data_IF_123412745179
#
_entry.id   IF_123412745179
#
_cell.length_a   1.000
_cell.length_b   1.000
_cell.length_c   1.000
_cell.angle_alpha   90.00
_cell.angle_beta   90.00
_cell.angle_gamma   90.00
#
_symmetry.space_group_name_H-M   'P 1'
#
loop_
_entity.id
_entity.type
_entity.pdbx_description
1 polymer ?
#
# COMPACT_ATOMS: atom_id res chain seq x y z
N UNK A 1 -2.64 57.81 -21.18
CA UNK A 1 -4.54 58.18 -20.64
C UNK A 1 -4.62 57.49 -20.05
N UNK A 2 -5.53 57.85 -18.69
CA UNK A 2 -6.31 57.15 -17.79
C UNK A 2 -6.21 55.52 -17.60
N UNK A 3 -5.78 54.64 -16.24
CA UNK A 3 -6.28 54.89 -15.18
C UNK A 3 -7.89 54.75 -14.79
N UNK A 4 -7.95 53.67 -14.35
CA UNK A 4 -9.28 53.49 -13.55
C UNK A 4 -8.70 52.23 -12.20
N UNK A 5 -8.83 52.80 -11.14
CA UNK A 5 -8.44 51.60 -9.79
C UNK A 5 -10.26 51.31 -9.43
N UNK A 6 -10.31 50.00 -8.92
CA UNK A 6 -11.62 50.16 -7.92
C UNK A 6 -10.65 48.73 -6.94
N UNK A 7 -10.91 48.90 -5.52
CA UNK A 7 -10.90 48.58 -4.19
C UNK A 7 -12.26 48.04 -3.80
N UNK A 8 -12.53 47.12 -3.30
CA UNK A 8 -13.96 46.95 -2.35
C UNK A 8 -13.39 46.13 -1.50
N UNK A 9 -13.45 46.86 0.03
CA UNK A 9 -13.39 45.82 0.83
C UNK A 9 -15.02 45.18 1.60
N UNK A 10 -15.20 44.14 2.13
CA UNK A 10 -16.56 44.00 2.77
C UNK A 10 -16.07 43.58 3.87
N UNK A 11 -16.51 44.08 4.77
CA UNK A 11 -16.33 44.01 7.08
C UNK A 11 -17.35 42.39 7.55
N UNK A 12 -16.54 42.12 8.27
CA UNK A 12 -16.64 41.22 9.06
C UNK A 12 -18.61 40.74 9.75
N UNK A 13 -18.31 39.69 10.58
CA UNK A 13 -19.61 39.55 11.33
C UNK A 13 -18.60 38.32 12.25
N UNK A 14 -18.64 38.69 13.45
CA UNK A 14 -18.51 37.73 14.75
C UNK A 14 -19.58 37.03 15.17
N UNK A 15 -19.35 35.53 15.45
CA UNK A 15 -20.44 34.61 15.81
C UNK A 15 -20.09 33.56 16.57
N UNK A 16 -19.75 33.98 18.07
CA UNK A 16 -19.30 33.45 19.25
C UNK A 16 -20.14 32.39 19.46
N UNK A 17 -19.68 30.91 19.21
CA UNK A 17 -20.70 30.07 19.60
C UNK A 17 -20.29 29.12 21.05
N UNK A 18 -21.42 29.19 21.79
CA UNK A 18 -20.93 28.13 23.21
C UNK A 18 -20.88 27.08 22.84
N UNK A 19 -19.48 27.03 23.71
CA UNK A 19 -18.89 25.90 24.42
C UNK A 19 -19.86 24.80 25.58
N UNK A 20 -20.66 23.73 24.79
CA UNK A 20 -21.55 23.41 25.56
C UNK A 20 -20.42 22.40 26.30
N UNK A 21 -20.51 22.52 27.38
CA UNK A 21 -19.43 21.54 28.22
C UNK A 21 -20.12 19.75 28.34
N UNK A 22 -19.96 18.91 27.87
CA UNK A 22 -20.31 17.25 27.89
C UNK A 22 -19.35 17.01 28.39
N UNK A 23 -20.11 16.55 30.04
CA UNK A 23 -19.20 16.09 30.73
C UNK A 23 -19.39 14.14 30.28
N UNK A 24 -18.75 13.91 29.25
CA UNK A 24 -18.91 12.14 28.93
C UNK A 24 -17.88 11.77 29.66
N UNK A 25 -18.18 11.10 30.64
CA UNK A 25 -17.93 10.12 31.36
C UNK A 25 -17.16 8.57 30.44
N UNK A 26 -15.65 9.23 30.70
CA UNK A 26 -15.18 8.26 29.60
C UNK A 26 -15.24 6.35 30.39
N UNK A 27 -15.87 5.86 30.04
CA UNK A 27 -15.66 4.53 30.73
C UNK A 27 -14.57 4.05 29.62
N UNK A 28 -13.41 4.55 30.58
CA UNK A 28 -12.15 3.56 30.46
C UNK A 28 -12.27 2.37 29.48
N UNK A 29 -13.53 1.45 28.46
CA UNK A 29 -12.85 0.42 28.06
C UNK A 29 -11.32 0.00 27.74
N UNK A 30 -10.81 -0.66 28.90
CA UNK A 30 -9.89 -1.80 29.18
C UNK A 30 -10.01 -2.12 27.32
N UNK A 31 -9.38 -1.49 26.32
CA UNK A 31 -8.80 -1.87 25.05
C UNK A 31 -8.10 -2.85 25.32
N UNK A 32 -8.85 -4.39 25.35
CA UNK A 32 -7.74 -5.69 25.76
C UNK A 32 -7.06 -5.53 23.88
N UNK A 33 -5.77 -5.30 23.97
CA UNK A 33 -4.96 -5.06 23.25
C UNK A 33 -5.19 -6.55 22.46
N UNK A 34 -5.91 -6.34 21.46
CA UNK A 34 -6.07 -7.77 20.35
C UNK A 34 -4.84 -7.08 19.62
N UNK A 35 -3.85 -7.93 19.41
CA UNK A 35 -3.07 -7.90 18.12
C UNK A 35 -3.48 -8.52 17.31
N UNK A 36 -4.76 -7.09 16.49
CA UNK A 36 -5.02 -7.72 15.04
C UNK A 36 -4.12 -7.12 13.97
N UNK A 37 -3.31 -7.89 13.77
CA UNK A 37 -2.47 -8.03 12.62
C UNK A 37 -3.48 -7.90 11.82
N UNK A 38 -3.65 -6.23 11.80
CA UNK A 38 -4.33 -5.53 10.25
C UNK A 38 -3.83 -5.78 8.71
N UNK A 39 -4.41 -5.69 7.96
CA UNK A 39 -4.28 -5.78 6.26
C UNK A 39 -3.51 -4.41 6.02
N UNK A 40 -1.84 -4.96 5.88
CA UNK A 40 -1.35 -3.41 5.42
C UNK A 40 -1.36 -3.40 3.55
N UNK A 41 -1.63 -2.27 3.43
CA UNK A 41 -1.43 -1.49 2.18
C UNK A 41 -0.34 -1.93 1.55
N UNK A 42 -0.20 -2.15 0.50
CA UNK A 42 0.62 -1.71 -0.66
C UNK A 42 0.76 -1.26 -2.03
N UNK A 43 1.63 -0.52 -2.64
CA UNK A 43 1.44 -0.31 -3.60
C UNK A 43 2.42 -0.17 -4.86
N UNK A 44 2.81 -0.74 -6.00
CA UNK A 44 3.56 -0.45 -7.04
C UNK A 44 3.78 0.49 -8.27
N UNK A 45 4.30 1.13 -8.76
CA UNK A 45 3.92 1.61 -10.01
C UNK A 45 4.99 2.07 -11.14
N UNK A 46 4.40 1.26 -12.11
CA UNK A 46 5.66 1.65 -13.33
C UNK A 46 4.96 2.28 -14.65
N UNK A 47 5.19 3.40 -15.34
CA UNK A 47 4.53 3.67 -16.97
C UNK A 47 3.05 3.74 -16.45
N UNK A 48 2.94 3.24 -17.26
CA UNK A 48 1.15 3.37 -16.71
C UNK A 48 -0.02 1.92 -15.98
N UNK A 49 1.39 1.50 -15.24
CA UNK A 49 0.79 -0.03 -15.00
C UNK A 49 0.99 0.29 -13.31
N UNK A 50 -0.18 0.07 -12.53
CA UNK A 50 -0.23 0.07 -11.26
C UNK A 50 -0.56 -1.08 -10.40
N UNK A 51 0.00 -2.11 -9.50
CA UNK A 51 -0.29 -2.74 -8.91
C UNK A 51 -0.43 -2.67 -7.25
N UNK A 52 -1.75 -2.80 -6.78
CA UNK A 52 -2.03 -2.13 -5.16
C UNK A 52 -2.70 -2.86 -4.43
N UNK A 53 -2.91 -3.32 -3.49
CA UNK A 53 -3.72 -4.24 -2.89
C UNK A 53 -3.23 -3.77 -0.97
N UNK A 54 -3.47 -5.54 -0.20
CA UNK A 54 -2.69 -5.56 1.04
C UNK A 54 -2.49 -6.45 1.49
N UNK A 55 -1.56 -6.83 1.83
CA UNK A 55 -0.67 -7.76 2.97
C UNK A 55 -1.00 -8.62 4.38
N UNK A 56 -0.90 -9.43 4.61
CA UNK A 56 -1.72 -9.78 6.29
C UNK A 56 -0.59 -11.03 6.61
N UNK A 57 -0.81 -11.66 7.62
CA UNK A 57 0.19 -12.68 7.97
C UNK A 57 -1.13 -13.42 9.36
N UNK A 58 -1.42 -14.81 8.48
CA UNK A 58 -2.07 -15.79 9.28
C UNK A 58 -0.90 -16.50 9.66
N UNK A 59 -1.64 -16.76 11.36
CA UNK A 59 -0.74 -17.78 12.09
C UNK A 59 -0.92 -19.13 11.53
N UNK A 60 0.02 -19.71 11.82
CA UNK A 60 0.18 -21.79 11.20
C UNK A 60 -0.13 -22.18 12.52
N UNK A 61 -0.21 -21.49 13.58
CA UNK A 61 -0.24 -22.68 14.93
C UNK A 61 1.00 -22.51 15.31
N UNK A 62 2.02 -21.99 14.97
CA UNK A 62 3.89 -22.32 15.22
C UNK A 62 4.45 -21.11 15.35
N UNK A 63 6.16 -20.80 15.12
CA UNK A 63 6.95 -20.16 14.71
C UNK A 63 6.86 -19.44 13.55
N UNK A 64 6.28 -19.79 12.61
CA UNK A 64 6.54 -19.14 11.05
C UNK A 64 4.47 -18.40 10.82
N UNK A 65 4.36 -17.79 10.27
CA UNK A 65 3.32 -17.53 9.62
C UNK A 65 2.95 -17.42 7.81
N UNK A 66 2.32 -17.74 7.87
CA UNK A 66 1.66 -17.23 6.42
C UNK A 66 1.53 -15.65 6.16
N UNK A 67 2.21 -15.87 4.89
CA UNK A 67 2.40 -13.89 4.06
C UNK A 67 1.40 -14.10 3.72
N UNK A 68 -0.27 -13.48 3.16
CA UNK A 68 -0.93 -13.75 2.14
C UNK A 68 -0.85 -11.78 1.66
N UNK A 69 -0.71 -12.02 0.25
CA UNK A 69 -0.94 -10.82 0.03
C UNK A 69 -1.62 -10.38 -1.41
N UNK A 70 -2.50 -9.69 -1.29
CA UNK A 70 -3.66 -9.64 -1.93
C UNK A 70 -3.78 -8.51 -2.90
N UNK A 71 -4.44 -8.22 -4.18
CA UNK A 71 -4.51 -6.88 -4.78
C UNK A 71 -4.80 -6.64 -6.37
N UNK A 72 -4.76 -5.84 -6.56
CA UNK A 72 -5.24 -5.43 -8.49
C UNK A 72 -4.24 -4.97 -8.87
N UNK A 73 -3.86 -5.69 -10.13
CA UNK A 73 -2.50 -4.88 -11.10
C UNK A 73 -3.56 -4.20 -12.73
N UNK A 74 -3.07 -2.82 -12.74
CA UNK A 74 -3.89 -2.31 -13.46
C UNK A 74 -2.97 -1.64 -14.61
N UNK A 75 -3.19 -1.80 -16.04
CA UNK A 75 -2.78 -1.11 -16.73
C UNK A 75 -3.47 0.04 -17.57
N UNK A 76 -3.21 1.64 -18.18
CA UNK A 76 -4.17 1.87 -19.07
C UNK A 76 -3.33 2.31 -20.31
N UNK A 77 -2.13 1.52 -20.35
CA UNK A 77 -1.19 2.08 -21.92
C UNK A 77 -1.64 0.72 -22.45
N UNK A 78 -0.87 1.02 -23.35
CA UNK A 78 -0.91 0.18 -25.05
C UNK A 78 0.02 -0.81 -24.80
N UNK A 79 1.27 -0.96 -23.74
CA UNK A 79 2.58 -1.84 -24.21
C UNK A 79 2.12 -2.64 -22.44
N UNK A 80 3.06 -3.76 -22.67
CA UNK A 80 3.36 -4.69 -21.88
C UNK A 80 3.94 -4.19 -20.67
N UNK A 81 3.00 -4.76 -19.82
CA UNK A 81 3.96 -4.72 -18.12
C UNK A 81 3.65 -5.69 -17.22
N UNK A 82 4.32 -6.32 -16.92
CA UNK A 82 4.60 -7.34 -15.79
C UNK A 82 4.96 -7.27 -13.80
N UNK A 83 3.72 -7.85 -13.01
CA UNK A 83 4.04 -7.75 -12.04
C UNK A 83 5.18 -9.08 -11.51
N UNK A 84 5.91 -8.80 -10.51
CA UNK A 84 6.74 -9.37 -10.37
C UNK A 84 7.30 -9.14 -8.67
N UNK A 85 7.68 -10.29 -8.22
CA UNK A 85 8.32 -10.32 -6.96
C UNK A 85 9.77 -11.14 -6.88
N UNK A 86 10.46 -10.61 -5.66
CA UNK A 86 11.69 -11.14 -5.59
C UNK A 86 11.82 -11.53 -4.09
N UNK A 87 12.47 -12.73 -3.68
CA UNK A 87 12.06 -13.17 -2.14
C UNK A 87 13.60 -13.43 -1.80
N UNK A 88 13.90 -12.57 -0.44
CA UNK A 88 15.22 -13.25 0.28
C UNK A 88 14.85 -13.78 1.33
N UNK A 89 15.92 -15.20 1.04
CA UNK A 89 15.82 -16.34 2.80
C UNK A 89 16.84 -15.65 3.38
N UNK A 90 17.54 -15.75 4.29
CA UNK A 90 18.41 -15.12 5.11
C UNK A 90 19.61 -14.49 4.56
N UNK A 91 19.16 -13.37 3.84
CA UNK A 91 20.31 -12.57 2.99
C UNK A 91 20.44 -13.20 1.87
N UNK A 92 20.32 -14.18 1.19
CA UNK A 92 20.13 -14.71 -0.20
C UNK A 92 19.34 -14.20 -1.04
N UNK A 93 19.32 -13.44 -1.71
CA UNK A 93 18.08 -13.07 -2.96
C UNK A 93 17.63 -14.17 -4.11
N UNK A 94 16.96 -14.55 -3.95
CA UNK A 94 15.98 -15.37 -4.54
C UNK A 94 16.15 -15.12 -6.51
N UNK A 95 16.05 -15.43 -7.24
CA UNK A 95 15.55 -14.89 -8.78
C UNK A 95 14.24 -14.54 -8.59
N UNK A 96 14.07 -13.49 -9.39
CA UNK A 96 12.89 -12.93 -9.42
C UNK A 96 11.70 -13.74 -9.88
N UNK A 97 10.35 -14.04 -9.67
CA UNK A 97 9.29 -14.34 -10.32
C UNK A 97 8.36 -13.62 -10.68
N UNK A 98 7.96 -14.01 -11.78
CA UNK A 98 6.56 -12.94 -12.63
C UNK A 98 5.22 -13.53 -11.91
N UNK A 99 4.21 -12.80 -11.57
CA UNK A 99 3.09 -13.03 -11.32
C UNK A 99 2.09 -13.00 -11.89
N UNK A 100 2.02 -12.01 -12.96
CA UNK A 100 1.21 -11.56 -14.09
C UNK A 100 1.68 -10.52 -15.41
N UNK A 101 1.17 -10.53 -16.40
CA UNK A 101 1.28 -9.77 -17.38
C UNK A 101 0.33 -9.37 -17.79
N UNK A 102 0.08 -8.17 -17.97
CA UNK A 102 -0.95 -6.77 -18.82
C UNK A 102 -0.07 -6.70 -19.98
N UNK A 103 -0.49 -7.13 -21.20
CA UNK A 103 -0.66 -6.38 -22.28
C UNK A 103 -1.70 -5.38 -22.78
N UNK A 104 -1.40 -3.91 -22.79
CA UNK A 104 -2.46 -3.14 -23.07
C UNK A 104 -3.29 -2.69 -21.92
N UNK A 105 -4.12 -1.84 -21.98
CA UNK A 105 -5.39 -1.56 -21.35
C UNK A 105 -6.21 -2.43 -20.50
N UNK A 106 -5.79 -2.78 -19.13
CA UNK A 106 -6.40 -4.22 -18.54
C UNK A 106 -6.67 -3.78 -16.97
N UNK A 107 -6.93 -5.22 -16.48
CA UNK A 107 -7.11 -5.11 -14.68
C UNK A 107 -6.80 -6.84 -14.43
N UNK A 108 -6.07 -7.20 -13.77
CA UNK A 108 -6.08 -8.66 -13.15
C UNK A 108 -5.58 -8.60 -11.89
N UNK A 109 -6.10 -10.16 -11.06
CA UNK A 109 -5.91 -10.01 -9.79
C UNK A 109 -4.24 -10.18 -9.79
N UNK A 110 -4.08 -9.68 -8.49
CA UNK A 110 -2.46 -10.24 -7.98
C UNK A 110 -2.98 -11.35 -6.46
N UNK A 111 -2.82 -12.22 -6.22
CA UNK A 111 -2.76 -13.29 -5.55
C UNK A 111 -1.97 -14.44 -5.38
N UNK A 112 -0.92 -14.15 -4.29
CA UNK A 112 0.39 -14.70 -3.74
C UNK A 112 0.35 -14.87 -2.19
N UNK A 113 1.19 -15.93 -2.09
CA UNK A 113 1.04 -16.53 -0.55
C UNK A 113 2.41 -16.97 -0.08
N UNK A 114 2.55 -17.10 0.89
CA UNK A 114 4.21 -17.80 1.49
C UNK A 114 3.48 -18.79 2.84
N UNK A 115 3.77 -20.02 2.86
CA UNK A 115 3.29 -20.61 3.64
C UNK A 115 4.16 -20.22 4.64
N UNK A 116 5.69 -20.22 4.99
CA UNK A 116 6.26 -20.38 5.73
C UNK A 116 7.47 -19.19 6.37
N UNK A 117 6.61 -17.94 6.03
CA UNK A 117 6.92 -16.44 6.25
C UNK A 117 7.68 -16.70 7.60
N UNK A 118 9.26 -16.76 7.70
CA UNK A 118 9.88 -16.37 8.93
C UNK A 118 10.25 -14.80 8.84
N UNK A 119 11.05 -14.26 10.49
CA UNK A 119 11.67 -13.12 10.45
C UNK A 119 12.80 -12.72 9.32
N UNK A 120 13.44 -13.65 9.29
CA UNK A 120 14.77 -13.53 8.16
C UNK A 120 14.37 -13.47 6.83
N UNK A 121 13.25 -14.16 6.43
CA UNK A 121 12.62 -13.62 5.10
C UNK A 121 12.02 -12.24 4.78
N UNK A 122 12.46 -11.42 3.81
CA UNK A 122 12.09 -10.28 3.20
C UNK A 122 12.01 -9.96 2.10
N UNK A 123 10.70 -9.74 1.23
CA UNK A 123 10.29 -9.91 -0.28
C UNK A 123 10.31 -8.17 -0.51
N UNK A 124 9.91 -8.21 -2.11
CA UNK A 124 10.07 -7.04 -2.46
C UNK A 124 8.56 -7.56 -4.01
N UNK A 125 8.11 -6.24 -4.57
CA UNK A 125 6.88 -6.45 -5.70
C UNK A 125 7.77 -5.06 -6.49
N UNK A 126 7.16 -5.34 -7.49
CA UNK A 126 7.70 -4.15 -8.44
C UNK A 126 7.11 -4.69 -9.97
N UNK A 127 7.20 -3.68 -10.69
CA UNK A 127 6.43 -4.20 -11.91
C UNK A 127 8.15 -3.38 -13.16
N UNK A 128 7.94 -4.49 -14.40
CA UNK A 128 8.83 -3.95 -15.29
C UNK A 128 7.82 -3.69 -16.93
N UNK A 129 8.17 -3.32 -17.64
CA UNK A 129 8.10 -3.09 -18.86
C UNK A 129 8.11 -4.60 -19.52
N UNK A 130 7.20 -4.92 -19.98
CA UNK A 130 7.30 -6.31 -21.10
C UNK A 130 7.12 -7.26 -20.49
N UNK A 131 7.58 -8.85 -20.84
CA UNK A 131 6.97 -9.92 -20.56
C UNK A 131 7.74 -10.92 -20.23
N UNK A 132 9.35 -10.95 -20.43
CA UNK A 132 10.05 -11.86 -20.87
C UNK A 132 11.05 -11.62 -19.53
N UNK A 133 11.41 -11.07 -19.03
CA UNK A 133 12.67 -10.21 -18.09
C UNK A 133 12.04 -9.01 -16.71
N UNK A 134 13.06 -9.18 -16.23
CA UNK A 134 12.90 -8.02 -15.07
C UNK A 134 14.23 -6.89 -15.46
N UNK A 135 14.40 -6.55 -16.62
CA UNK A 135 15.39 -5.63 -16.81
C UNK A 135 15.25 -4.31 -16.44
N UNK A 136 14.07 -4.13 -17.16
CA UNK A 136 13.51 -2.68 -16.73
C UNK A 136 12.32 -2.37 -16.09
N UNK A 137 12.63 -2.19 -14.82
CA UNK A 137 11.52 -2.17 -13.54
C UNK A 137 11.50 -0.78 -13.17
N UNK A 138 10.52 -0.79 -12.44
CA UNK A 138 10.09 0.38 -11.34
C UNK A 138 10.81 0.31 -9.74
N UNK A 139 10.84 1.14 -8.99
CA UNK A 139 11.07 0.97 -7.51
C UNK A 139 10.31 -0.51 -6.97
N UNK A 140 11.34 -0.87 -6.57
CA UNK A 140 10.59 -2.01 -5.47
C UNK A 140 9.82 -1.75 -3.73
N UNK A 141 8.63 -1.78 -3.99
CA UNK A 141 7.67 -2.09 -3.10
C UNK A 141 8.11 -3.47 -1.89
N UNK A 142 8.21 -2.93 -0.51
CA UNK A 142 8.24 -4.35 0.36
C UNK A 142 7.11 -4.70 0.76
N UNK A 143 6.95 -6.01 0.19
CA UNK A 143 6.17 -6.62 1.28
C UNK A 143 6.01 -7.25 2.84
N UNK A 144 7.56 -7.21 3.22
CA UNK A 144 7.65 -7.64 4.45
C UNK A 144 8.42 -6.65 5.35
N UNK A 145 8.12 -5.18 5.30
CA UNK A 145 8.26 -4.73 6.49
C UNK A 145 7.10 -4.69 7.05
N UNK A 146 7.28 -4.68 8.47
CA UNK A 146 6.16 -4.44 8.96
C UNK A 146 6.43 -2.71 10.16
N UNK A 147 5.56 -2.28 10.62
CA UNK A 147 4.53 -1.74 10.42
C UNK A 147 5.31 -0.17 10.10
N UNK A 148 4.27 1.04 9.84
CA UNK A 148 4.82 1.94 9.99
C UNK A 148 3.18 3.01 9.58
N UNK A 149 2.36 3.52 10.22
CA UNK A 149 2.42 3.94 11.80
C UNK A 149 1.39 3.87 12.36
N UNK A 150 1.05 3.80 13.73
CA UNK A 150 -0.57 4.20 15.04
C UNK A 150 -1.27 5.56 14.01
N UNK A 151 -2.08 4.97 13.62
CA UNK A 151 -3.21 6.17 13.31
C UNK A 151 -4.16 6.76 14.77
N UNK A 152 -3.46 7.62 15.10
CA UNK A 152 -3.98 8.36 16.45
C UNK A 152 -5.81 8.29 16.39
#
# INVERSE_FOLDING_TARGET
>A
MRSTRMLTSGAAVLASSAMLLALGQSSATAAGVTSAGGDVPWTATYGTATASGTRSLESNGGLSSKLIVKGTFKNTGKDCYSVWTQWTYDMSPMPATKQSTLCGAGTQAVDLSIANYSLTTTGSVFICRGDKDATDCGPQESLTSWPVKPTS
#
